data_IF_253507149018
#
_entry.id   IF_253507149018
#
_cell.length_a   1.000
_cell.length_b   1.000
_cell.length_c   1.000
_cell.angle_alpha   90.00
_cell.angle_beta   90.00
_cell.angle_gamma   90.00
#
_symmetry.space_group_name_H-M   'P 1'
#
loop_
_entity.id
_entity.type
_entity.pdbx_description
1 polymer ?
#
# COMPACT_ATOMS: atom_id res chain seq x y z
N UNK A 1 38.04 -71.69 -6.00
CA UNK A 1 38.33 -70.39 -5.99
C UNK A 1 37.15 -69.89 -6.89
N UNK A 2 36.08 -69.32 -6.65
CA UNK A 2 35.17 -68.62 -7.69
C UNK A 2 34.48 -67.38 -6.50
N UNK A 3 34.72 -65.79 -6.82
CA UNK A 3 34.01 -64.63 -5.93
C UNK A 3 32.46 -64.55 -6.63
N UNK A 4 32.03 -64.60 -5.16
CA UNK A 4 30.28 -64.36 -5.90
C UNK A 4 30.37 -62.70 -5.40
N UNK A 5 30.37 -62.19 -6.18
CA UNK A 5 30.00 -60.79 -6.81
C UNK A 5 28.44 -59.85 -6.29
N UNK A 6 28.01 -59.61 -5.07
CA UNK A 6 27.26 -58.99 -4.78
C UNK A 6 26.98 -57.58 -5.35
N UNK A 7 26.23 -57.01 -5.87
CA UNK A 7 25.98 -55.71 -6.56
C UNK A 7 24.94 -55.33 -5.24
N UNK A 8 25.47 -54.17 -4.74
CA UNK A 8 24.61 -53.36 -3.97
C UNK A 8 23.87 -51.94 -4.93
N UNK A 9 22.96 -52.21 -4.87
CA UNK A 9 22.04 -51.37 -5.37
C UNK A 9 21.70 -49.67 -4.62
N UNK A 10 22.74 -49.32 -4.90
CA UNK A 10 22.55 -47.53 -4.22
C UNK A 10 21.37 -46.73 -4.65
N UNK A 11 20.06 -46.81 -3.87
CA UNK A 11 18.98 -46.11 -4.07
C UNK A 11 19.62 -44.71 -3.90
N UNK A 12 19.80 -43.94 -4.75
CA UNK A 12 19.85 -42.26 -4.67
C UNK A 12 18.47 -41.90 -4.32
N UNK A 13 17.93 -41.68 -3.16
CA UNK A 13 17.13 -40.30 -2.61
C UNK A 13 17.85 -38.98 -3.26
N UNK A 14 17.12 -38.91 -4.76
CA UNK A 14 16.95 -37.45 -5.14
C UNK A 14 16.11 -36.87 -3.91
N UNK A 15 16.16 -36.39 -2.99
CA UNK A 15 15.88 -34.81 -2.52
C UNK A 15 15.17 -33.89 -3.52
N UNK A 16 13.80 -33.87 -3.76
CA UNK A 16 13.48 -32.86 -5.16
C UNK A 16 13.36 -31.52 -3.75
N UNK A 17 14.55 -30.94 -3.97
CA UNK A 17 14.12 -29.13 -3.23
C UNK A 17 13.46 -29.01 -3.90
N UNK A 18 12.10 -28.73 -3.28
CA UNK A 18 11.13 -28.30 -3.88
C UNK A 18 11.27 -26.72 -3.72
N UNK A 19 11.19 -26.21 -5.20
CA UNK A 19 11.99 -24.81 -5.17
C UNK A 19 10.15 -24.10 -5.19
N UNK A 20 11.24 -23.35 -3.81
CA UNK A 20 10.05 -22.34 -3.11
C UNK A 20 9.09 -21.77 -4.63
N UNK A 21 7.96 -21.81 -4.29
CA UNK A 21 6.98 -20.88 -5.50
C UNK A 21 7.16 -19.19 -5.08
N UNK A 22 7.59 -18.51 -6.70
CA UNK A 22 7.64 -17.32 -6.36
C UNK A 22 6.54 -16.74 -6.47
N UNK A 23 5.79 -15.65 -5.67
CA UNK A 23 4.86 -15.12 -5.90
C UNK A 23 4.87 -13.74 -6.53
N UNK A 24 4.34 -13.27 -7.42
CA UNK A 24 4.65 -11.79 -7.51
C UNK A 24 3.42 -10.90 -6.94
N UNK A 25 3.90 -10.53 -6.04
CA UNK A 25 2.45 -9.09 -5.36
C UNK A 25 2.92 -7.55 -5.78
N UNK A 26 1.78 -7.24 -6.52
CA UNK A 26 1.32 -5.96 -6.70
C UNK A 26 0.62 -5.23 -5.38
N UNK A 27 1.86 -3.80 -5.06
CA UNK A 27 0.38 -3.33 -3.93
C UNK A 27 0.95 -2.07 -3.83
N UNK A 28 -0.20 -1.22 -3.61
CA UNK A 28 -0.58 0.29 -3.35
C UNK A 28 0.61 0.65 -2.54
N UNK A 29 1.20 1.87 -2.30
CA UNK A 29 1.91 2.45 -1.74
C UNK A 29 1.22 2.45 0.32
N UNK A 30 0.69 2.31 0.07
CA UNK A 30 -0.09 2.68 1.35
C UNK A 30 -0.46 1.48 2.43
N UNK A 31 -0.66 -0.01 1.21
CA UNK A 31 -0.23 -0.40 2.48
C UNK A 31 0.72 -1.72 2.40
N UNK A 32 1.72 -1.27 1.45
CA UNK A 32 3.06 -2.05 1.39
C UNK A 32 3.92 -2.26 2.92
N UNK A 33 3.52 -0.96 3.90
CA UNK A 33 4.25 -1.52 5.07
C UNK A 33 3.60 -2.57 5.86
N UNK A 34 1.98 -2.58 5.83
CA UNK A 34 1.42 -3.75 6.28
C UNK A 34 2.23 -5.35 5.85
N UNK A 35 2.36 -5.60 4.31
CA UNK A 35 2.66 -6.39 3.36
C UNK A 35 4.20 -6.65 3.48
N UNK A 36 5.18 -5.92 3.59
CA UNK A 36 6.15 -6.24 4.21
C UNK A 36 6.71 -6.91 5.44
N UNK A 37 5.65 -6.19 6.66
CA UNK A 37 5.48 -6.71 7.81
C UNK A 37 5.29 -8.47 8.49
N UNK A 38 4.31 -8.46 7.33
CA UNK A 38 3.57 -9.94 7.03
C UNK A 38 4.53 -11.07 6.63
N UNK A 39 4.92 -10.12 5.49
CA UNK A 39 5.67 -11.42 4.43
C UNK A 39 6.93 -11.94 4.95
N UNK A 40 7.52 -12.23 5.97
CA UNK A 40 8.20 -13.39 6.37
C UNK A 40 7.66 -14.61 7.12
N UNK A 41 6.70 -14.31 7.81
CA UNK A 41 6.09 -15.44 8.33
C UNK A 41 5.38 -16.37 7.34
N UNK A 42 4.75 -15.51 6.06
CA UNK A 42 3.97 -15.93 4.92
C UNK A 42 4.88 -16.91 4.28
N UNK A 43 6.34 -16.39 4.14
CA UNK A 43 7.52 -16.57 3.40
C UNK A 43 7.63 -18.43 3.66
N UNK A 44 8.42 -18.29 5.07
CA UNK A 44 8.14 -19.17 5.78
C UNK A 44 7.37 -21.05 6.37
N UNK A 45 5.61 -20.09 6.60
CA UNK A 45 4.86 -21.24 6.21
C UNK A 45 4.55 -21.96 5.19
N UNK A 46 4.67 -20.89 4.18
CA UNK A 46 3.78 -21.79 2.91
C UNK A 46 5.31 -21.98 1.64
N UNK A 47 6.60 -22.09 2.27
CA UNK A 47 7.68 -22.34 2.02
C UNK A 47 7.52 -21.56 0.19
N UNK A 48 7.54 -20.40 0.42
CA UNK A 48 7.14 -19.27 -0.53
C UNK A 48 8.24 -18.09 -0.58
N UNK A 49 8.68 -17.68 -1.66
CA UNK A 49 9.13 -15.86 -2.02
C UNK A 49 7.86 -15.61 -2.23
N UNK A 50 7.75 -14.16 -1.83
CA UNK A 50 7.16 -13.25 -2.38
C UNK A 50 7.68 -12.11 -2.73
N UNK A 51 7.60 -11.40 -4.26
CA UNK A 51 8.15 -10.56 -4.97
C UNK A 51 7.11 -9.62 -4.85
N UNK A 52 7.65 -8.62 -3.78
CA UNK A 52 6.83 -7.38 -3.68
C UNK A 52 7.28 -6.08 -4.71
N UNK A 53 6.05 -5.76 -5.45
CA UNK A 53 6.26 -4.52 -5.90
C UNK A 53 5.11 -3.57 -5.98
N UNK A 54 5.55 -1.87 -5.60
CA UNK A 54 5.10 -0.96 -5.41
C UNK A 54 4.37 0.17 -6.57
N UNK A 55 3.57 0.64 -6.48
CA UNK A 55 3.31 1.90 -6.84
C UNK A 55 1.81 2.50 -6.56
N UNK A 56 1.77 3.73 -7.38
CA UNK A 56 0.69 4.39 -6.55
C UNK A 56 -0.79 3.59 -7.07
N UNK A 57 -1.61 3.93 -7.17
CA UNK A 57 -2.92 3.35 -7.46
C UNK A 57 -2.57 3.63 -9.74
N UNK A 58 -2.81 4.52 -9.77
CA UNK A 58 -2.62 5.02 -11.48
C UNK A 58 -1.54 4.05 -12.26
N UNK A 59 0.01 4.50 -11.42
CA UNK A 59 0.96 3.70 -11.70
C UNK A 59 0.50 2.03 -12.03
N UNK A 60 0.07 1.43 -11.08
CA UNK A 60 -0.55 -0.12 -10.74
C UNK A 60 -1.19 -0.39 -11.70
N UNK A 61 -2.30 0.51 -12.13
CA UNK A 61 -3.17 0.44 -13.15
C UNK A 61 -2.90 0.49 -14.42
N UNK A 62 -1.88 1.31 -14.89
CA UNK A 62 -0.93 0.73 -16.05
C UNK A 62 -0.39 -0.13 -16.59
N UNK A 63 0.43 -0.33 -15.37
CA UNK A 63 1.13 -1.39 -15.53
C UNK A 63 0.24 -3.31 -15.73
N UNK A 64 -0.87 -3.07 -15.11
CA UNK A 64 -1.84 -4.50 -14.99
C UNK A 64 -2.46 -4.08 -16.88
N UNK A 65 -2.64 -2.70 -17.43
CA UNK A 65 -3.54 -2.57 -18.93
C UNK A 65 -2.12 -2.90 -19.57
N UNK A 66 -0.61 -3.10 -19.12
CA UNK A 66 0.55 -3.24 -20.00
C UNK A 66 0.41 -4.34 -20.25
N UNK A 67 0.10 -5.77 -19.44
CA UNK A 67 0.10 -6.93 -19.65
C UNK A 67 0.95 -7.34 -18.56
N UNK A 68 1.34 -6.44 -17.49
CA UNK A 68 2.58 -6.93 -16.29
C UNK A 68 1.67 -8.69 -15.52
N UNK A 69 2.45 -9.79 -15.37
CA UNK A 69 2.14 -10.90 -15.07
C UNK A 69 2.00 -10.34 -13.36
N UNK A 70 1.51 -10.67 -12.59
CA UNK A 70 0.73 -10.75 -11.32
C UNK A 70 0.16 -12.16 -10.57
N UNK A 71 0.64 -12.41 -9.20
CA UNK A 71 -0.40 -13.88 -8.55
C UNK A 71 -0.82 -12.87 -7.86
N UNK A 72 -1.09 -11.45 -7.04
CA UNK A 72 -1.96 -11.33 -5.80
C UNK A 72 -1.62 -9.38 -6.37
N UNK A 73 -3.01 -8.52 -6.34
CA UNK A 73 -2.75 -7.57 -6.43
C UNK A 73 -2.94 -6.39 -4.97
N UNK A 74 -2.83 -5.80 -4.49
CA UNK A 74 -3.78 -4.98 -3.06
C UNK A 74 -4.07 -4.02 -4.01
N UNK A 75 -5.28 -3.26 -4.47
CA UNK A 75 -5.21 -2.18 -5.06
C UNK A 75 -6.72 -1.29 -4.66
N UNK A 76 -7.00 -0.24 -5.03
CA UNK A 76 -8.39 0.64 -4.53
C UNK A 76 -9.66 -0.60 -4.80
N UNK A 77 -10.19 -1.17 -4.47
CA UNK A 77 -11.62 -1.39 -4.51
C UNK A 77 -11.93 -0.95 -5.80
N UNK A 78 -12.32 -0.02 -6.41
CA UNK A 78 -12.80 0.51 -7.46
C UNK A 78 -11.90 -0.39 -8.64
N UNK A 79 -10.48 -0.28 -8.76
CA UNK A 79 -9.49 -0.82 -9.65
C UNK A 79 -9.84 -2.43 -9.69
N UNK A 80 -9.91 -2.98 -8.50
CA UNK A 80 -10.29 -4.95 -8.62
C UNK A 80 -11.25 -5.24 -9.21
N UNK A 81 -12.59 -3.74 -8.90
CA UNK A 81 -13.84 -4.09 -9.35
C UNK A 81 -13.62 -4.48 -11.01
N UNK A 82 -13.01 -2.93 -11.64
CA UNK A 82 -12.29 -2.82 -13.10
C UNK A 82 -11.49 -3.61 -13.37
N UNK A 83 -10.36 -4.58 -12.94
CA UNK A 83 -10.01 -5.83 -13.01
C UNK A 83 -10.56 -7.16 -13.38
N UNK A 84 -11.34 -7.59 -12.15
CA UNK A 84 -12.37 -8.30 -12.34
C UNK A 84 -13.23 -8.16 -13.46
N UNK A 85 -13.87 -6.77 -13.89
CA UNK A 85 -15.03 -6.85 -15.42
C UNK A 85 -14.44 -7.06 -16.24
N UNK A 86 -12.85 -6.86 -16.41
CA UNK A 86 -12.11 -7.09 -17.73
C UNK A 86 -11.62 -8.24 -17.73
N UNK A 87 -11.43 -9.54 -16.70
CA UNK A 87 -11.50 -10.44 -16.87
C UNK A 87 -10.05 -10.64 -16.26
N UNK A 88 -9.18 -9.93 -16.00
CA UNK A 88 -7.66 -9.42 -15.55
C UNK A 88 -7.03 -10.35 -14.20
N UNK A 89 -8.54 -10.06 -13.35
CA UNK A 89 -8.41 -10.74 -11.78
C UNK A 89 -9.30 -12.05 -11.90
N UNK A 90 -9.29 -12.63 -11.19
CA UNK A 90 -10.42 -13.52 -10.81
C UNK A 90 -11.38 -13.04 -10.07
N UNK A 91 -12.45 -13.36 -10.33
CA UNK A 91 -14.07 -12.82 -9.87
C UNK A 91 -13.92 -13.47 -8.39
N UNK A 92 -13.58 -15.28 -8.05
CA UNK A 92 -13.97 -15.23 -7.24
C UNK A 92 -12.36 -15.15 -6.06
N UNK A 93 -12.53 -14.72 -5.09
CA UNK A 93 -11.71 -14.40 -4.28
C UNK A 93 -10.89 -13.31 -4.12
N UNK A 94 -11.60 -11.98 -4.78
CA UNK A 94 -11.28 -10.75 -3.71
C UNK A 94 -12.19 -10.67 -2.49
N UNK A 95 -11.16 -9.69 -1.12
CA UNK A 95 -11.21 -9.69 0.02
C UNK A 95 -10.73 -8.12 -0.02
N UNK A 96 -11.67 -7.32 1.02
CA UNK A 96 -11.52 -6.15 1.46
C UNK A 96 -10.38 -6.13 2.19
N UNK A 97 -9.17 -5.54 2.47
CA UNK A 97 -8.39 -5.97 3.77
C UNK A 97 -7.47 -4.67 4.59
N UNK A 98 -8.40 -3.50 3.91
CA UNK A 98 -8.22 -2.24 5.02
C UNK A 98 -8.76 -0.98 4.51
N UNK A 99 -8.85 -0.06 5.15
CA UNK A 99 -9.39 1.19 4.86
C UNK A 99 -8.20 2.17 5.51
N UNK A 100 -8.05 3.36 4.44
CA UNK A 100 -6.82 4.61 5.65
C UNK A 100 -7.37 6.30 5.21
N UNK A 101 -7.48 6.53 5.86
CA UNK A 101 -7.53 7.90 5.97
C UNK A 101 -6.45 8.94 5.58
N UNK A 102 -6.90 10.03 5.40
CA UNK A 102 -5.51 11.10 4.95
C UNK A 102 -5.58 12.32 6.36
N UNK A 103 -3.94 12.18 6.35
CA UNK A 103 -3.68 13.07 7.80
C UNK A 103 -2.41 14.37 7.39
N UNK A 104 -1.85 14.89 8.29
CA UNK A 104 -1.36 15.77 8.25
C UNK A 104 -0.01 15.38 9.36
N UNK A 105 1.39 15.76 8.39
CA UNK A 105 2.55 15.99 9.36
C UNK A 105 3.37 17.17 9.07
N UNK A 106 4.25 17.40 9.65
CA UNK A 106 4.98 17.99 10.08
C UNK A 106 6.87 17.67 10.52
N UNK A 107 7.70 18.94 10.22
CA UNK A 107 8.75 18.35 10.63
C UNK A 107 8.94 17.96 12.02
N UNK A 108 10.12 17.12 12.91
CA UNK A 108 10.30 16.95 13.80
C UNK A 108 10.33 18.00 14.51
N UNK A 109 9.95 18.05 15.95
CA UNK A 109 9.57 19.24 16.73
C UNK A 109 9.03 20.86 16.44
N UNK A 110 8.49 20.55 15.10
CA UNK A 110 7.81 22.07 14.69
C UNK A 110 6.35 22.04 15.46
N UNK A 111 5.82 23.66 15.37
CA UNK A 111 4.83 23.59 16.31
C UNK A 111 3.41 23.12 14.91
N UNK A 112 2.84 22.21 15.94
CA UNK A 112 1.44 21.69 15.07
C UNK A 112 0.60 22.69 14.93
N UNK A 113 0.03 22.81 13.48
CA UNK A 113 -0.87 23.70 12.76
C UNK A 113 -2.36 23.37 13.41
N UNK A 114 -3.32 23.77 13.50
CA UNK A 114 -4.48 23.48 13.78
C UNK A 114 -5.12 22.69 12.63
N UNK A 115 -5.84 21.28 12.84
CA UNK A 115 -6.55 20.57 11.60
C UNK A 115 -7.85 20.08 12.33
N UNK A 116 -8.71 20.31 13.37
CA UNK A 116 -9.16 19.39 14.08
C UNK A 116 -10.90 19.98 13.50
N UNK A 117 -10.77 21.15 12.92
CA UNK A 117 -11.93 21.28 12.11
C UNK A 117 -11.62 22.18 10.74
N UNK A 118 -12.41 22.11 9.79
CA UNK A 118 -12.28 22.56 8.20
C UNK A 118 -11.70 23.97 8.31
N UNK A 119 -12.50 24.56 9.20
CA UNK A 119 -11.56 26.16 9.13
C UNK A 119 -10.15 26.37 9.81
N UNK A 120 -9.63 25.60 10.97
CA UNK A 120 -8.33 25.34 11.41
C UNK A 120 -7.47 24.71 9.70
N UNK A 121 -7.97 23.78 9.33
CA UNK A 121 -7.24 23.09 8.21
C UNK A 121 -7.59 24.34 6.95
N UNK A 122 -8.42 25.18 7.02
CA UNK A 122 -8.42 26.15 6.12
C UNK A 122 -7.47 27.31 6.15
N UNK A 123 -7.29 27.52 7.48
CA UNK A 123 -5.97 28.71 7.45
C UNK A 123 -4.94 27.85 7.66
N UNK A 124 -4.42 26.68 7.65
CA UNK A 124 -2.96 26.60 7.73
C UNK A 124 -2.99 25.97 5.69
N UNK A 125 -4.22 25.78 5.43
CA UNK A 125 -4.25 26.19 3.67
C UNK A 125 -3.41 27.41 3.35
N UNK A 126 -4.60 28.33 4.19
CA UNK A 126 -3.59 29.75 3.95
C UNK A 126 -2.60 30.18 4.56
N UNK A 127 -1.51 29.84 5.32
CA UNK A 127 -0.30 30.34 5.62
C UNK A 127 0.36 30.76 4.67
N UNK A 128 1.78 30.27 4.94
CA UNK A 128 3.41 30.70 4.32
C UNK A 128 3.46 29.21 4.31
N UNK A 129 2.73 28.12 5.04
CA UNK A 129 3.91 26.33 4.58
C UNK A 129 3.42 26.32 3.23
N UNK A 130 5.23 25.82 3.31
CA UNK A 130 5.58 24.27 2.23
C UNK A 130 4.59 23.53 2.57
N UNK A 131 3.72 23.10 1.28
CA UNK A 131 2.92 21.82 1.61
C UNK A 131 3.41 20.70 0.47
N UNK A 132 3.69 19.73 0.95
CA UNK A 132 3.66 18.46 0.67
C UNK A 132 2.59 17.60 0.28
N UNK A 133 2.52 16.66 -1.33
CA UNK A 133 1.55 15.61 -1.30
C UNK A 133 1.71 15.01 -2.48
N UNK A 134 0.87 14.17 -2.88
CA UNK A 134 1.20 13.62 -4.17
C UNK A 134 0.75 14.04 -5.32
N UNK A 135 1.44 14.26 -6.18
CA UNK A 135 1.03 14.76 -7.60
C UNK A 135 -0.41 14.22 -7.83
N UNK A 136 -1.35 14.80 -8.08
CA UNK A 136 -2.71 13.90 -9.08
C UNK A 136 -2.32 13.65 -10.37
N UNK A 137 -1.64 14.05 -11.06
CA UNK A 137 -1.13 13.35 -12.39
C UNK A 137 -0.63 12.04 -12.29
N UNK A 138 0.16 11.39 -10.89
CA UNK A 138 0.42 10.25 -11.16
C UNK A 138 -0.02 9.27 -10.33
N UNK A 139 -1.46 9.58 -10.68
CA UNK A 139 -2.29 8.62 -10.24
C UNK A 139 -2.67 7.83 -8.38
N UNK A 140 -1.92 8.64 -7.86
CA UNK A 140 -1.79 8.31 -6.52
C UNK A 140 -3.78 9.47 -5.68
N UNK A 141 -4.22 8.12 -4.95
CA UNK A 141 -5.51 8.56 -4.02
C UNK A 141 -6.10 9.43 -3.45
N UNK A 142 -4.55 9.74 -2.66
CA UNK A 142 -4.85 10.95 -2.01
C UNK A 142 -4.36 12.46 -2.38
N UNK A 143 -3.60 12.14 -3.09
CA UNK A 143 -2.93 13.22 -4.52
C UNK A 143 -4.53 13.68 -5.32
N UNK A 144 -5.17 12.92 -5.97
CA UNK A 144 -6.48 13.16 -6.54
C UNK A 144 -7.54 13.56 -5.63
N UNK A 145 -7.47 13.09 -4.73
CA UNK A 145 -8.22 13.77 -3.65
C UNK A 145 -8.20 15.15 -3.03
N UNK A 146 -6.87 15.25 -2.26
CA UNK A 146 -6.60 16.58 -2.01
C UNK A 146 -6.74 17.77 -2.91
N UNK A 147 -6.67 17.27 -4.22
CA UNK A 147 -6.53 18.72 -5.26
C UNK A 147 -7.85 19.26 -5.71
N UNK A 148 -9.21 18.43 -5.53
CA UNK A 148 -10.30 18.41 -5.80
C UNK A 148 -10.50 19.11 -4.46
N UNK A 149 -10.53 18.80 -3.02
CA UNK A 149 -10.29 19.09 -2.00
C UNK A 149 -9.99 20.41 -1.99
N UNK A 150 -9.40 20.81 -2.26
CA UNK A 150 -8.09 22.43 -2.28
C UNK A 150 -9.54 23.43 -3.09
N UNK A 151 -9.44 22.61 -4.73
CA UNK A 151 -11.34 23.34 -5.18
C UNK A 151 -11.99 23.99 -4.33
N UNK A 152 -12.68 22.82 -3.65
CA UNK A 152 -13.71 22.95 -3.12
C UNK A 152 -13.59 23.80 -1.83
N UNK A 153 -12.44 24.20 -1.27
CA UNK A 153 -12.22 24.78 0.22
C UNK A 153 -11.54 26.00 -0.73
N UNK A 154 -11.99 26.81 -1.91
CA UNK A 154 -11.58 27.78 -2.14
C UNK A 154 -9.62 28.32 -2.33
N UNK A 155 -9.07 27.15 -2.19
CA UNK A 155 -7.58 27.31 -1.67
C UNK A 155 -6.89 27.24 -2.35
N UNK A 156 -7.27 26.19 -3.27
CA UNK A 156 -6.20 26.00 -5.05
C UNK A 156 -5.35 26.64 -5.22
N UNK A 157 -5.47 27.85 -5.57
CA UNK A 157 -4.37 28.88 -5.87
C UNK A 157 -3.22 29.24 -5.16
N UNK A 158 -3.82 29.39 -3.55
CA UNK A 158 -3.21 29.46 -2.46
C UNK A 158 -2.06 28.21 -2.82
N UNK A 159 -2.60 27.37 -2.43
CA UNK A 159 -2.35 25.76 -2.64
C UNK A 159 -1.19 25.57 -3.21
N UNK A 160 -1.53 25.88 -4.72
CA UNK A 160 -0.83 25.84 -5.87
C UNK A 160 0.73 26.19 -5.94
N UNK A 161 0.91 27.85 -5.38
CA UNK A 161 2.01 28.56 -5.21
C UNK A 161 3.15 28.25 -4.10
N UNK A 162 2.59 27.01 -3.73
CA UNK A 162 3.61 26.32 -2.43
C UNK A 162 3.25 25.08 -2.61
N UNK A 163 3.10 24.61 -3.49
CA UNK A 163 2.89 22.94 -3.31
C UNK A 163 4.29 22.72 -4.13
N UNK A 164 4.76 21.29 -3.25
CA UNK A 164 5.67 20.27 -3.12
C UNK A 164 5.31 18.82 -3.86
N UNK A 165 4.76 18.93 -5.24
CA UNK A 165 4.58 17.75 -5.62
C UNK A 165 5.64 16.22 -5.94
N UNK A 166 5.05 15.64 -4.92
CA UNK A 166 5.84 14.53 -5.35
C UNK A 166 5.29 12.80 -6.18
N UNK A 167 6.09 12.64 -6.84
CA UNK A 167 5.46 11.55 -8.33
C UNK A 167 5.74 10.16 -7.65
N UNK A 168 4.80 10.26 -6.49
CA UNK A 168 4.28 9.05 -5.69
C UNK A 168 5.62 8.29 -4.69
N UNK A 169 5.51 7.55 -3.76
CA UNK A 169 6.37 7.05 -2.38
C UNK A 169 5.72 8.23 -1.47
N UNK A 170 7.04 7.97 -0.32
CA UNK A 170 6.55 8.82 0.60
C UNK A 170 6.94 10.06 0.78
N UNK A 171 6.03 11.20 0.59
CA UNK A 171 5.79 12.41 0.72
C UNK A 171 6.08 13.15 2.07
N UNK A 172 5.75 12.52 3.53
CA UNK A 172 7.00 12.83 4.73
C UNK A 172 8.40 13.15 4.39
N UNK A 173 9.01 12.30 3.40
CA UNK A 173 10.60 12.54 3.24
C UNK A 173 10.88 14.02 2.82
N UNK A 174 9.53 14.56 2.36
CA UNK A 174 9.87 16.45 2.11
C UNK A 174 10.22 17.01 3.12
N UNK A 175 9.90 16.41 3.97
CA UNK A 175 9.86 17.57 5.68
C UNK A 175 11.22 16.98 6.50
N UNK A 176 11.97 15.85 5.88
CA UNK A 176 13.37 15.51 6.26
C UNK A 176 14.39 16.56 5.75
N UNK A 177 14.15 16.59 4.24
CA UNK A 177 14.92 17.61 3.88
C UNK A 177 14.96 18.75 3.14
N UNK A 178 13.68 19.00 3.72
CA UNK A 178 13.50 20.93 4.13
C UNK A 178 12.65 21.57 2.75
N UNK A 179 12.31 20.28 1.69
CA UNK A 179 11.06 21.08 0.81
C UNK A 179 10.21 21.57 1.15
N UNK A 180 9.53 20.72 2.07
CA UNK A 180 8.15 21.12 3.10
C UNK A 180 8.48 21.30 4.13
N UNK A 181 7.18 22.18 4.64
CA UNK A 181 6.91 22.44 6.20
C UNK A 181 5.92 21.33 6.24
N UNK A 182 5.00 21.31 5.97
CA UNK A 182 3.89 20.12 5.72
C UNK A 182 3.17 19.35 4.51
N UNK A 183 3.55 18.04 5.47
CA UNK A 183 2.99 16.81 4.23
C UNK A 183 1.74 16.24 4.47
N UNK A 184 0.84 16.20 3.53
CA UNK A 184 -0.97 16.18 3.77
C UNK A 184 -0.73 14.26 2.49
N UNK A 185 -1.05 13.54 3.31
CA UNK A 185 -0.83 12.14 2.56
C UNK A 185 -1.79 10.87 3.47
N UNK A 186 -1.65 9.93 2.92
CA UNK A 186 -2.61 8.65 3.43
C UNK A 186 -1.56 8.44 5.20
N UNK A 187 -2.09 8.44 6.20
CA UNK A 187 -1.59 8.18 6.96
C UNK A 187 -0.72 6.98 7.64
N UNK A 188 -0.38 6.04 6.70
CA UNK A 188 0.13 4.89 6.29
C UNK A 188 1.38 4.71 6.04
N UNK A 189 1.36 5.91 5.38
CA UNK A 189 2.73 6.24 4.70
C UNK A 189 3.27 7.62 5.26
N UNK A 190 2.51 8.24 6.14
CA UNK A 190 3.29 8.97 7.04
C UNK A 190 3.81 8.88 8.34
N UNK A 191 3.19 7.48 8.69
CA UNK A 191 3.62 6.92 9.71
C UNK A 191 4.95 5.99 9.59
N UNK A 192 5.03 5.63 8.30
CA UNK A 192 6.08 4.87 7.84
C UNK A 192 7.55 5.46 7.56
N UNK A 193 7.41 7.05 8.05
CA UNK A 193 8.55 8.19 7.95
C UNK A 193 9.03 7.99 8.86
N UNK A 194 9.98 7.79 9.97
CA UNK A 194 11.28 7.75 10.85
C UNK A 194 11.20 9.44 10.56
N UNK A 195 11.40 10.21 12.06
CA UNK A 195 11.65 11.85 12.08
C UNK A 195 11.04 12.85 11.56
N UNK A 196 9.68 12.43 11.41
CA UNK A 196 8.63 13.50 11.30
C UNK A 196 7.66 13.67 12.26
N UNK A 197 6.84 14.53 12.69
CA UNK A 197 6.27 14.69 13.59
C UNK A 197 4.62 14.35 13.02
N UNK A 198 3.74 13.35 13.52
CA UNK A 198 2.66 13.31 12.71
C UNK A 198 1.82 14.34 13.89
N UNK A 199 0.45 15.35 13.17
CA UNK A 199 -0.61 15.69 13.98
C UNK A 199 -1.19 15.74 13.84
N UNK A 200 -2.21 14.83 13.20
CA UNK A 200 -3.27 14.25 13.05
C UNK A 200 -3.87 13.77 11.82
N UNK A 201 -5.13 13.28 11.61
CA UNK A 201 -5.84 12.99 10.65
C UNK A 201 -6.65 14.23 9.86
N UNK A 202 -7.23 14.06 8.65
CA UNK A 202 -7.95 15.43 8.39
C UNK A 202 -9.40 15.52 9.26
N UNK A 203 -10.03 16.12 9.46
CA UNK A 203 -11.62 16.64 10.22
C UNK A 203 -12.38 15.56 9.23
N UNK A 204 -13.57 14.70 10.34
CA UNK A 204 -14.07 13.49 9.15
C UNK A 204 -15.16 14.60 8.00
N UNK A 205 -15.65 15.50 8.00
CA UNK A 205 -16.24 16.27 6.72
C UNK A 205 -15.82 16.71 5.91
N UNK A 206 -14.20 16.30 5.92
CA UNK A 206 -12.98 16.45 4.57
C UNK A 206 -12.63 15.42 4.27
N UNK A 207 -12.24 14.46 5.20
CA UNK A 207 -11.71 13.06 5.76
C UNK A 207 -11.97 12.64 3.75
N UNK A 208 -11.00 11.53 3.50
CA UNK A 208 -11.45 9.98 2.62
C UNK A 208 -10.50 9.44 2.87
N UNK A 209 -11.69 8.01 3.05
CA UNK A 209 -10.97 7.08 3.41
C UNK A 209 -10.96 6.13 2.17
N UNK A 210 -9.80 5.60 2.01
CA UNK A 210 -9.42 4.71 0.22
C UNK A 210 -9.62 3.25 1.11
N UNK A 211 -10.41 2.64 0.63
CA UNK A 211 -10.62 0.87 0.50
C UNK A 211 -9.74 0.38 0.08
N UNK A 212 -9.39 -0.25 0.38
CA UNK A 212 -8.09 -1.51 -0.58
C UNK A 212 -8.75 -3.22 -0.06
N UNK A 213 -8.52 -3.51 -1.31
CA UNK A 213 -8.84 -5.04 -1.74
C UNK A 213 -7.72 -5.49 -2.33
N UNK A 214 -7.66 -7.15 -2.29
CA UNK A 214 -6.58 -7.91 -1.97
C UNK A 214 -7.47 -9.04 -3.24
N UNK A 215 -6.89 -9.65 -4.54
CA UNK A 215 -7.41 -9.87 -5.22
C UNK A 215 -6.29 -11.07 -6.32
N UNK A 216 -6.33 -12.02 -6.68
CA UNK A 216 -5.75 -12.82 -7.32
C UNK A 216 -5.74 -12.99 -8.58
N UNK A 217 -4.83 -12.47 -9.43
CA UNK A 217 -4.31 -12.66 -10.60
C UNK A 217 -4.80 -13.39 -11.50
N UNK A 218 -5.78 -13.21 -12.77
CA UNK A 218 -6.47 -14.16 -13.61
C UNK A 218 -5.39 -15.33 -14.33
N UNK A 219 -4.05 -14.64 -14.58
CA UNK A 219 -2.86 -15.59 -14.97
C UNK A 219 -2.13 -16.42 -13.68
N UNK A 220 -2.27 -16.19 -12.43
CA UNK A 220 -1.82 -16.75 -11.66
C UNK A 220 -2.10 -18.54 -11.74
N UNK A 221 -0.56 -19.28 -11.86
CA UNK A 221 -0.62 -20.64 -11.59
C UNK A 221 -0.09 -20.50 -9.99
N UNK A 222 -0.16 -20.09 -9.02
CA UNK A 222 -0.50 -20.63 -7.69
C UNK A 222 -1.14 -20.23 -7.07
N UNK A 223 -2.59 -20.80 -7.43
CA UNK A 223 -3.91 -20.00 -7.20
C UNK A 223 -4.30 -20.47 -5.21
N UNK A 224 -3.83 -21.54 -4.89
CA UNK A 224 -3.80 -21.21 -3.58
C UNK A 224 -2.96 -20.92 -2.41
N UNK A 225 -2.23 -21.02 -3.05
CA UNK A 225 -0.82 -19.52 -2.47
C UNK A 225 -1.18 -18.17 -2.50
N UNK A 226 -1.20 -17.97 -3.27
CA UNK A 226 -2.08 -16.63 -3.82
C UNK A 226 -3.42 -16.48 -2.23
N UNK A 227 -4.62 -17.01 -2.76
CA UNK A 227 -5.46 -17.08 -1.58
C UNK A 227 -4.86 -17.40 -0.13
N UNK A 228 -3.88 -17.89 0.05
CA UNK A 228 -3.45 -18.13 1.65
C UNK A 228 -2.46 -16.49 2.01
N UNK A 229 -2.12 -16.02 1.16
CA UNK A 229 -1.51 -14.94 0.65
C UNK A 229 -2.75 -14.17 1.10
N UNK A 230 -3.49 -13.57 0.69
CA UNK A 230 -5.30 -12.82 1.24
C UNK A 230 -5.60 -13.17 2.48
N UNK A 231 -5.98 -14.59 2.34
CA UNK A 231 -6.24 -15.14 4.08
C UNK A 231 -5.36 -14.26 5.08
N UNK A 232 -4.02 -14.34 5.09
CA UNK A 232 -3.04 -13.37 6.07
C UNK A 232 -3.33 -12.14 6.03
N UNK A 233 -3.51 -11.88 4.75
CA UNK A 233 -3.76 -9.96 4.74
C UNK A 233 -5.53 -9.64 5.41
N UNK A 234 -5.89 -10.76 6.18
CA UNK A 234 -7.46 -10.85 6.87
C UNK A 234 -7.31 -11.10 8.12
N UNK A 235 -5.77 -11.65 8.56
CA UNK A 235 -5.78 -12.64 9.72
C UNK A 235 -5.80 -11.24 10.64
N UNK A 236 -6.29 -11.94 11.97
CA UNK A 236 -5.81 -11.36 13.44
C UNK A 236 -4.31 -10.49 13.28
N UNK A 237 -3.40 -10.77 12.98
CA UNK A 237 -2.14 -10.31 12.65
C UNK A 237 -2.14 -9.33 11.99
N UNK A 238 -2.68 -9.45 10.59
CA UNK A 238 -3.13 -8.11 10.03
C UNK A 238 -3.44 -7.39 10.69
N UNK A 239 -5.14 -7.45 11.22
CA UNK A 239 -5.68 -6.27 12.06
C UNK A 239 -4.93 -5.48 13.08
N UNK A 240 -3.59 -6.35 13.38
CA UNK A 240 -2.91 -5.15 14.73
C UNK A 240 -1.73 -4.63 14.05
N UNK A 241 -1.69 -5.23 13.04
CA UNK A 241 -0.61 -4.58 11.99
C UNK A 241 -0.91 -3.49 11.12
N UNK A 242 -2.01 -3.50 10.38
CA UNK A 242 -3.04 -2.10 10.42
C UNK A 242 -3.00 -1.26 11.06
N UNK A 243 -3.17 -1.68 12.32
CA UNK A 243 -3.87 -0.55 13.12
C UNK A 243 -2.12 0.17 13.68
N UNK A 244 -1.29 -0.30 14.19
CA UNK A 244 0.03 0.07 14.34
C UNK A 244 0.53 1.10 13.31
N UNK A 245 0.15 0.56 11.62
CA UNK A 245 0.50 1.51 10.29
C UNK A 245 -0.38 2.70 10.61
N UNK A 246 -1.23 2.89 10.92
CA UNK A 246 -2.51 3.69 11.10
C UNK A 246 -3.77 3.55 9.93
N UNK A 247 -3.70 1.89 9.92
CA UNK A 247 -5.17 1.64 9.08
C UNK A 247 -6.00 1.26 9.94
N UNK A 248 -7.34 1.31 9.23
CA UNK A 248 -8.34 0.12 9.62
C UNK A 248 -8.60 -0.67 9.06
N UNK A 249 -9.11 -1.75 9.90
CA UNK A 249 -9.72 -2.84 9.59
C UNK A 249 -11.06 -2.79 9.04
N UNK A 250 -11.18 -3.57 8.23
CA UNK A 250 -12.89 -3.59 7.29
C UNK A 250 -13.47 -4.93 8.03
N UNK A 251 -13.26 -5.24 8.22
CA UNK A 251 -13.76 -6.77 9.08
C UNK A 251 -14.58 -6.35 10.50
N UNK A 252 -15.98 -6.69 10.51
CA UNK A 252 -16.76 -6.71 11.17
C UNK A 252 -16.21 -7.04 12.42
N UNK A 253 -15.98 -6.33 13.40
CA UNK A 253 -15.65 -6.71 15.43
C UNK A 253 -16.77 -7.73 15.78
#
# INVERSE_FOLDING_TARGET
MKPTIFCAVLSLLVSADALAGELKVLTTGAFKPVLMALAPELEASRHITLTISNGTAGELAKRIDAGEHFDVAILTDSLVRQYQASGAMAQDWAKNVAKVGIGVAVPLNAPKPGIATVEQFKSMLGSQAMIAYIDPRSGGSSGVYLSQLFDRLGGAEAVAKKSVLVNGGLVGTTLIDGRASVAIHQISELLAVSGIQYVGPLPAEIQRYTLYTSAVGSQSVDVEDSREVIRALSGQKAVELLRAKGMESVQAQ
#
